data_IF_195598666579
#
_entry.id   IF_195598666579
#
_cell.length_a   1.000
_cell.length_b   1.000
_cell.length_c   1.000
_cell.angle_alpha   90.00
_cell.angle_beta   90.00
_cell.angle_gamma   90.00
#
_symmetry.space_group_name_H-M   'P 1'
#
loop_
_entity.id
_entity.type
_entity.pdbx_description
1 polymer ?
#
# COMPACT_ATOMS: atom_id res chain seq x y z
N UNK A 1 -21.95 -42.95 17.15
CA UNK A 1 -20.22 -42.72 17.12
C UNK A 1 -19.40 -44.09 18.11
N UNK A 2 -18.67 -44.84 18.07
CA UNK A 2 -18.05 -45.84 18.84
C UNK A 2 -17.47 -45.31 19.71
N UNK A 3 -17.34 -45.54 21.08
CA UNK A 3 -16.97 -45.18 22.61
C UNK A 3 -15.85 -45.53 22.75
N UNK A 4 -14.94 -45.92 21.73
CA UNK A 4 -13.18 -45.98 21.63
C UNK A 4 -12.80 -44.85 20.67
N UNK A 5 -13.76 -44.46 19.50
CA UNK A 5 -13.56 -43.26 18.60
C UNK A 5 -13.53 -42.11 19.59
N UNK A 6 -14.63 -42.06 20.13
CA UNK A 6 -14.89 -40.45 21.24
C UNK A 6 -13.52 -40.33 22.23
N UNK A 7 -13.38 -41.34 22.89
CA UNK A 7 -11.51 -41.54 23.44
C UNK A 7 -10.68 -41.18 22.82
N UNK A 8 -10.57 -41.59 21.53
CA UNK A 8 -9.64 -41.10 20.56
C UNK A 8 -9.53 -39.27 20.11
N UNK A 9 -10.66 -39.65 19.93
CA UNK A 9 -10.61 -37.76 20.07
C UNK A 9 -10.49 -36.77 20.76
N UNK A 10 -11.14 -37.29 22.45
CA UNK A 10 -10.66 -36.21 23.33
C UNK A 10 -9.47 -36.80 24.12
N UNK A 11 -8.52 -37.76 23.38
CA UNK A 11 -6.89 -37.93 23.90
C UNK A 11 -6.16 -36.76 22.68
N UNK A 12 -6.97 -36.42 21.34
CA UNK A 12 -6.13 -35.59 20.13
C UNK A 12 -6.17 -34.16 20.81
N UNK A 13 -7.65 -33.95 21.50
CA UNK A 13 -8.32 -32.73 21.72
C UNK A 13 -7.23 -32.17 22.82
N UNK A 14 -6.86 -33.47 23.71
CA UNK A 14 -6.46 -32.91 25.18
C UNK A 14 -4.74 -32.85 24.69
N UNK A 15 -4.35 -33.33 23.33
CA UNK A 15 -2.75 -33.07 23.02
C UNK A 15 -2.41 -32.11 21.97
N UNK A 16 -3.60 -31.24 21.84
CA UNK A 16 -3.62 -30.06 20.93
C UNK A 16 -3.78 -28.91 21.40
N UNK A 17 -4.83 -28.89 23.08
CA UNK A 17 -4.62 -27.91 23.72
C UNK A 17 -3.41 -27.93 24.80
N UNK A 18 -2.63 -29.12 24.64
CA UNK A 18 -0.95 -28.92 25.78
C UNK A 18 -0.01 -28.62 24.56
N UNK A 19 -0.48 -28.61 23.01
CA UNK A 19 0.68 -28.18 22.39
C UNK A 19 1.65 -26.87 22.34
N UNK A 20 2.61 -26.91 21.90
CA UNK A 20 3.56 -25.81 22.07
C UNK A 20 2.71 -25.03 20.46
N UNK A 21 2.50 -23.99 20.31
CA UNK A 21 2.02 -22.95 19.22
C UNK A 21 2.37 -23.26 18.40
N UNK A 22 2.02 -23.62 17.38
CA UNK A 22 2.45 -23.64 15.72
C UNK A 22 2.95 -25.77 15.40
N UNK A 23 2.74 -26.33 16.77
CA UNK A 23 2.70 -28.20 16.30
C UNK A 23 1.51 -28.96 16.28
N UNK A 24 0.21 -27.65 16.19
CA UNK A 24 -0.78 -28.22 15.91
C UNK A 24 -0.92 -28.78 14.39
N UNK A 25 -0.47 -28.17 13.59
CA UNK A 25 -0.76 -29.17 11.97
C UNK A 25 0.39 -30.19 12.35
N UNK A 26 1.64 -30.45 12.64
CA UNK A 26 2.02 -31.76 12.83
C UNK A 26 1.44 -33.02 13.66
N UNK A 27 0.84 -32.73 14.93
CA UNK A 27 -0.14 -33.22 15.58
C UNK A 27 -1.22 -34.21 14.86
N UNK A 28 -2.13 -33.07 14.07
CA UNK A 28 -3.30 -33.42 13.15
C UNK A 28 -2.73 -34.58 11.87
N UNK A 29 -1.19 -33.82 11.29
CA UNK A 29 -1.20 -34.87 10.06
C UNK A 29 -0.39 -36.72 10.90
N UNK A 30 0.15 -36.37 11.77
CA UNK A 30 0.73 -37.40 12.82
C UNK A 30 -0.50 -38.09 12.89
N UNK A 31 -2.07 -38.16 12.85
CA UNK A 31 -3.04 -38.33 13.22
C UNK A 31 -4.48 -38.14 12.55
N UNK A 32 -4.08 -38.63 11.21
CA UNK A 32 -5.00 -37.93 10.00
C UNK A 32 -6.36 -38.91 9.76
N UNK A 33 -6.00 -40.20 10.49
CA UNK A 33 -7.23 -40.70 10.62
C UNK A 33 -8.14 -40.24 11.63
N UNK A 34 -8.01 -39.92 12.21
CA UNK A 34 -9.22 -39.30 13.32
C UNK A 34 -9.65 -37.99 12.93
N UNK A 35 -8.55 -37.36 11.92
CA UNK A 35 -9.49 -35.89 11.47
C UNK A 35 -10.49 -36.32 10.38
N UNK A 36 -11.68 -36.13 11.04
CA UNK A 36 -12.92 -36.07 10.43
C UNK A 36 -13.81 -35.37 10.71
N UNK A 37 -14.81 -35.18 10.56
CA UNK A 37 -16.36 -34.29 10.65
C UNK A 37 -16.69 -34.88 12.25
N UNK A 38 -16.72 -36.13 12.94
CA UNK A 38 -16.77 -36.92 14.39
C UNK A 38 -15.95 -35.88 15.18
N UNK A 39 -14.44 -35.56 14.88
CA UNK A 39 -13.62 -34.89 16.02
C UNK A 39 -13.87 -33.34 15.73
N UNK A 40 -14.55 -32.71 14.74
CA UNK A 40 -14.96 -31.73 14.71
C UNK A 40 -16.27 -31.52 15.68
N UNK A 41 -17.19 -32.68 15.55
CA UNK A 41 -18.09 -32.30 16.02
C UNK A 41 -17.55 -32.56 17.47
N UNK A 42 -17.01 -33.44 18.62
CA UNK A 42 -16.39 -33.45 20.30
C UNK A 42 -15.78 -32.53 20.56
N UNK A 43 -14.62 -31.75 19.29
CA UNK A 43 -13.95 -30.10 19.50
C UNK A 43 -15.22 -29.26 20.02
N UNK A 44 -16.43 -29.16 19.03
CA UNK A 44 -16.86 -27.98 19.57
C UNK A 44 -18.07 -27.97 20.50
N UNK A 45 -18.34 -29.56 20.71
CA UNK A 45 -19.08 -30.05 22.61
C UNK A 45 -18.32 -29.61 23.53
N UNK A 46 -16.78 -29.56 23.48
CA UNK A 46 -15.16 -29.74 24.85
C UNK A 46 -14.90 -28.29 25.09
N UNK A 47 -15.33 -27.95 23.41
CA UNK A 47 -14.79 -26.35 23.78
C UNK A 47 -16.19 -25.38 24.56
N UNK A 48 -17.16 -25.81 24.35
CA UNK A 48 -18.33 -25.17 25.06
C UNK A 48 -18.47 -25.64 26.93
N UNK A 49 -18.10 -26.52 26.65
CA UNK A 49 -17.89 -27.72 28.44
C UNK A 49 -16.66 -26.76 28.84
N UNK A 50 -15.28 -26.23 28.20
CA UNK A 50 -14.02 -25.09 28.46
C UNK A 50 -14.92 -23.96 28.83
N UNK A 51 -15.76 -23.08 28.04
CA UNK A 51 -16.45 -22.16 28.36
C UNK A 51 -17.16 -22.11 29.78
N UNK A 52 -17.79 -23.01 30.19
CA UNK A 52 -18.75 -23.39 30.86
C UNK A 52 -17.74 -23.67 32.23
N UNK A 53 -16.72 -23.97 31.99
CA UNK A 53 -15.98 -24.24 33.28
C UNK A 53 -14.45 -22.96 33.49
N UNK A 54 -15.07 -22.07 33.19
CA UNK A 54 -14.44 -20.47 33.03
C UNK A 54 -12.94 -20.98 32.07
N UNK A 55 -12.83 -21.89 31.25
CA UNK A 55 -11.35 -21.67 30.47
C UNK A 55 -11.93 -21.24 29.01
N UNK A 56 -12.54 -19.88 28.92
CA UNK A 56 -12.48 -19.40 28.00
C UNK A 56 -11.92 -19.09 26.54
N UNK A 57 -10.28 -18.69 27.23
CA UNK A 57 -9.48 -18.86 26.30
C UNK A 57 -9.62 -20.17 25.29
N UNK A 58 -9.11 -21.16 25.99
CA UNK A 58 -9.14 -22.27 25.27
C UNK A 58 -10.18 -23.09 24.51
N UNK A 59 -11.57 -22.66 25.17
CA UNK A 59 -12.90 -23.00 24.51
C UNK A 59 -12.89 -22.00 23.41
N UNK A 60 -12.50 -20.88 23.02
CA UNK A 60 -11.93 -20.13 21.91
C UNK A 60 -11.46 -20.37 20.93
N UNK A 61 -10.24 -20.90 21.39
CA UNK A 61 -9.25 -21.32 20.71
C UNK A 61 -9.46 -22.84 19.89
N UNK A 62 -10.07 -23.29 20.72
CA UNK A 62 -11.26 -25.04 20.22
C UNK A 62 -11.63 -25.12 19.16
N UNK A 63 -12.86 -23.64 19.53
CA UNK A 63 -13.79 -23.81 18.54
C UNK A 63 -13.32 -23.24 17.01
N UNK A 64 -12.33 -21.94 17.40
CA UNK A 64 -11.75 -21.83 16.17
C UNK A 64 -11.33 -22.53 14.92
N UNK A 65 -10.31 -23.81 15.78
CA UNK A 65 -9.48 -24.76 14.74
C UNK A 65 -10.50 -25.77 14.68
N UNK A 66 -11.44 -25.79 15.07
CA UNK A 66 -12.93 -27.00 14.97
C UNK A 66 -13.29 -26.39 13.71
N UNK A 67 -13.43 -24.86 13.49
CA UNK A 67 -14.19 -24.29 12.64
C UNK A 67 -13.42 -24.16 11.15
N UNK A 68 -12.19 -23.83 11.63
CA UNK A 68 -10.98 -24.39 10.46
C UNK A 68 -10.89 -25.62 9.44
N UNK A 69 -10.86 -26.95 10.88
CA UNK A 69 -10.81 -28.15 10.44
C UNK A 69 -12.33 -29.04 9.45
N UNK A 70 -13.75 -27.78 10.11
CA UNK A 70 -14.71 -28.04 9.21
C UNK A 70 -14.87 -27.83 8.06
N UNK A 71 -14.16 -26.49 7.73
CA UNK A 71 -13.77 -25.81 6.20
C UNK A 71 -13.12 -26.94 5.48
N UNK A 72 -11.95 -27.59 5.76
CA UNK A 72 -11.44 -28.38 4.93
C UNK A 72 -12.09 -29.71 4.64
N UNK A 73 -12.74 -30.54 5.90
CA UNK A 73 -13.18 -31.60 5.38
C UNK A 73 -14.42 -31.74 4.85
N UNK A 74 -15.43 -30.81 4.79
CA UNK A 74 -16.64 -30.88 4.37
C UNK A 74 -16.71 -29.27 3.72
N UNK A 75 -16.04 -29.08 2.56
CA UNK A 75 -16.48 -27.75 1.79
C UNK A 75 -17.90 -27.52 1.53
N UNK A 76 -18.36 -26.31 2.20
CA UNK A 76 -19.81 -26.52 1.95
C UNK A 76 -20.02 -27.24 0.33
N UNK A 77 -21.14 -28.13 0.46
CA UNK A 77 -21.66 -28.67 -0.53
C UNK A 77 -22.17 -27.80 -1.67
N UNK A 78 -22.82 -26.54 -1.06
CA UNK A 78 -23.08 -25.37 -1.44
C UNK A 78 -22.13 -24.92 -2.57
N UNK A 79 -22.51 -24.43 -3.45
CA UNK A 79 -21.22 -23.76 -4.55
C UNK A 79 -20.84 -22.44 -4.11
N UNK A 80 -20.58 -22.28 -2.98
CA UNK A 80 -20.30 -20.87 -2.80
C UNK A 80 -19.01 -20.72 -1.81
N UNK A 81 -18.04 -20.47 -1.80
CA UNK A 81 -17.23 -20.35 -1.53
C UNK A 81 -17.15 -18.81 -1.32
N UNK A 82 -17.89 -18.05 0.21
CA UNK A 82 -18.28 -16.91 0.08
C UNK A 82 -16.93 -15.85 -0.91
N UNK A 83 -15.57 -16.15 -0.84
CA UNK A 83 -14.86 -15.23 -1.91
C UNK A 83 -14.74 -15.73 -2.82
N UNK A 84 -14.89 -16.67 -3.22
CA UNK A 84 -15.40 -17.86 -4.56
C UNK A 84 -16.40 -16.40 -5.59
N UNK A 85 -17.41 -16.58 -5.19
CA UNK A 85 -18.25 -16.42 -5.83
C UNK A 85 -18.17 -14.72 -5.56
N UNK A 86 -17.88 -13.95 -4.58
CA UNK A 86 -17.73 -12.28 -4.25
C UNK A 86 -16.44 -11.69 -5.98
N UNK A 87 -15.48 -12.76 -5.56
CA UNK A 87 -14.61 -12.77 -6.95
C UNK A 87 -14.76 -12.97 -8.27
N UNK A 88 -15.24 -13.72 -8.25
CA UNK A 88 -16.46 -13.85 -9.77
C UNK A 88 -17.37 -12.84 -9.95
N UNK A 89 -18.18 -12.48 -9.03
CA UNK A 89 -19.02 -11.26 -9.27
C UNK A 89 -18.57 -9.65 -9.37
N UNK A 90 -17.18 -10.03 -8.63
CA UNK A 90 -16.35 -8.64 -8.70
C UNK A 90 -15.44 -8.64 -10.28
N UNK A 91 -15.08 -9.61 -10.51
CA UNK A 91 -14.08 -9.51 -11.97
C UNK A 91 -15.32 -9.22 -12.93
N UNK A 92 -16.22 -9.93 -13.07
CA UNK A 92 -17.72 -9.57 -13.99
C UNK A 92 -18.04 -8.41 -13.85
N UNK A 93 -18.10 -7.31 -12.85
CA UNK A 93 -18.79 -5.73 -12.65
C UNK A 93 -17.50 -5.46 -13.44
N UNK A 94 -16.11 -5.41 -13.08
CA UNK A 94 -15.07 -4.97 -13.65
C UNK A 94 -15.23 -5.09 -15.35
N UNK A 95 -15.34 -6.07 -16.16
CA UNK A 95 -15.38 -6.87 -16.97
C UNK A 95 -16.44 -5.35 -17.93
N UNK A 96 -17.91 -5.94 -16.98
CA UNK A 96 -19.37 -5.15 -17.77
C UNK A 96 -18.92 -3.75 -17.15
N UNK A 97 -18.43 -3.01 -16.48
CA UNK A 97 -18.22 -1.70 -16.36
C UNK A 97 -16.73 -0.99 -16.68
N UNK A 98 -16.43 -1.92 -17.42
CA UNK A 98 -14.77 -1.40 -18.45
C UNK A 98 -14.09 -0.72 -16.92
N UNK A 99 -14.18 -0.96 -15.92
CA UNK A 99 -13.13 -0.95 -14.62
C UNK A 99 -13.44 0.50 -13.93
N UNK A 100 -15.40 1.19 -14.44
CA UNK A 100 -15.62 1.99 -13.71
C UNK A 100 -16.11 2.03 -12.85
N UNK A 101 -15.33 2.76 -11.37
CA UNK A 101 -15.51 2.95 -9.78
C UNK A 101 -16.91 2.90 -9.43
N UNK A 102 -17.76 3.68 -10.37
CA UNK A 102 -19.15 4.01 -9.50
C UNK A 102 -19.97 2.25 -9.80
N UNK A 103 -19.50 1.46 -10.69
CA UNK A 103 -20.11 -0.03 -10.38
C UNK A 103 -19.10 -0.81 -9.34
N UNK A 104 -18.14 -0.76 -9.39
CA UNK A 104 -17.21 -1.54 -8.47
C UNK A 104 -16.93 -1.11 -6.42
N UNK A 105 -17.25 -0.24 -6.55
CA UNK A 105 -16.93 0.70 -5.06
C UNK A 105 -18.59 -0.28 -4.40
N UNK A 106 -19.91 0.39 -4.72
CA UNK A 106 -21.03 -0.27 -3.93
C UNK A 106 -20.65 -1.85 -3.74
N UNK A 107 -20.42 -2.78 -4.51
CA UNK A 107 -19.92 -4.21 -4.80
C UNK A 107 -19.08 -4.21 -3.24
N UNK A 108 -17.50 -3.30 -3.51
CA UNK A 108 -17.30 -3.33 -2.09
C UNK A 108 -17.44 -3.23 -0.73
N UNK A 109 -17.93 -2.16 -1.00
CA UNK A 109 -18.95 -1.35 0.25
C UNK A 109 -19.28 -2.47 0.78
N UNK A 110 -20.50 -3.38 0.17
CA UNK A 110 -21.44 -4.40 0.63
C UNK A 110 -20.59 -5.67 1.28
N UNK A 111 -19.50 -5.54 1.05
CA UNK A 111 -18.72 -6.88 1.08
C UNK A 111 -17.09 -6.29 1.63
N UNK A 112 -17.27 -5.61 2.86
CA UNK A 112 -15.84 -5.04 3.18
C UNK A 112 -15.51 -6.23 4.25
N UNK A 113 -16.39 -7.34 4.78
CA UNK A 113 -16.16 -8.39 5.57
C UNK A 113 -14.93 -9.29 4.68
N UNK A 114 -15.18 -9.37 3.54
CA UNK A 114 -14.53 -10.39 2.99
C UNK A 114 -13.20 -9.46 2.00
N UNK A 115 -12.60 -8.47 2.56
CA UNK A 115 -11.78 -7.80 1.64
C UNK A 115 -10.28 -8.26 3.19
N UNK A 116 -10.34 -9.75 3.14
CA UNK A 116 -9.24 -9.39 3.66
C UNK A 116 -8.11 -10.78 3.43
N UNK A 117 -7.14 -10.91 3.73
CA UNK A 117 -6.02 -12.16 3.66
C UNK A 117 -6.39 -13.02 2.73
N UNK A 118 -7.84 -13.48 2.94
CA UNK A 118 -8.31 -15.31 2.24
C UNK A 118 -8.84 -14.42 0.96
N UNK A 119 -9.07 -13.26 0.38
CA UNK A 119 -9.20 -12.88 -0.62
C UNK A 119 -8.00 -12.50 -1.57
N UNK A 120 -7.00 -12.23 -0.83
CA UNK A 120 -5.76 -11.86 -1.47
C UNK A 120 -5.40 -13.21 -1.95
N UNK A 121 -5.34 -14.39 -1.31
CA UNK A 121 -4.88 -15.50 -1.24
C UNK A 121 -5.61 -16.48 -2.73
N UNK A 122 -7.12 -16.10 -2.64
CA UNK A 122 -7.51 -16.57 -3.37
C UNK A 122 -7.20 -15.92 -4.97
N UNK A 123 -7.08 -14.64 -4.84
CA UNK A 123 -7.08 -13.81 -6.06
C UNK A 123 -5.76 -14.29 -6.75
N UNK A 124 -4.21 -14.20 -5.80
CA UNK A 124 -3.21 -14.64 -6.41
C UNK A 124 -2.91 -16.53 -6.92
N UNK A 125 -3.47 -17.66 -6.25
CA UNK A 125 -4.03 -18.30 -6.55
C UNK A 125 -4.89 -18.63 -7.79
N UNK A 126 -5.57 -18.01 -8.29
CA UNK A 126 -7.13 -18.00 -9.43
C UNK A 126 -5.52 -17.46 -10.34
N UNK A 127 -5.17 -16.13 -10.52
CA UNK A 127 -4.61 -15.43 -11.76
C UNK A 127 -3.09 -15.67 -12.00
N UNK A 128 -2.51 -16.52 -10.94
CA UNK A 128 -1.15 -17.76 -11.24
C UNK A 128 -2.02 -18.85 -12.27
N UNK A 129 -2.61 -19.60 -11.25
CA UNK A 129 -3.24 -20.83 -12.28
C UNK A 129 -4.03 -20.43 -13.75
N UNK A 130 -4.17 -18.86 -13.86
CA UNK A 130 -5.39 -18.65 -14.96
C UNK A 130 -4.10 -18.10 -16.34
N UNK A 131 -3.23 -17.64 -15.15
CA UNK A 131 -2.17 -17.61 -16.79
C UNK A 131 -1.16 -18.63 -16.86
N UNK A 132 -1.17 -20.05 -16.30
CA UNK A 132 -0.36 -20.70 -16.66
C UNK A 132 -1.29 -21.97 -17.65
N UNK A 133 -2.43 -21.52 -17.60
CA UNK A 133 -3.64 -22.10 -18.40
C UNK A 133 -3.57 -21.17 -19.66
N UNK A 134 -3.49 -20.23 -19.46
CA UNK A 134 -3.90 -19.54 -20.71
C UNK A 134 -2.89 -19.08 -21.92
N UNK A 135 -2.88 -19.03 -23.15
CA UNK A 135 -2.32 -18.55 -24.12
C UNK A 135 -1.90 -17.14 -24.28
N UNK A 136 -1.05 -16.75 -24.88
CA UNK A 136 -0.65 -15.15 -25.06
C UNK A 136 -2.00 -14.37 -24.61
N UNK A 137 -2.71 -14.30 -25.60
CA UNK A 137 -3.98 -13.68 -26.13
C UNK A 137 -5.14 -13.61 -24.51
N UNK A 138 -5.32 -14.84 -23.75
CA UNK A 138 -6.13 -14.76 -23.00
C UNK A 138 -5.17 -14.20 -22.00
N UNK A 139 -3.63 -14.48 -21.61
CA UNK A 139 -2.87 -13.70 -20.42
C UNK A 139 -3.09 -12.01 -21.24
N UNK A 140 -3.27 -11.52 -22.24
CA UNK A 140 -3.20 -10.05 -22.29
C UNK A 140 -4.26 -9.37 -21.56
N UNK A 141 -5.50 -10.44 -21.84
CA UNK A 141 -6.96 -10.08 -21.17
C UNK A 141 -7.28 -9.89 -19.73
N UNK A 142 -6.25 -10.71 -19.28
CA UNK A 142 -5.96 -11.58 -17.52
C UNK A 142 -5.60 -10.19 -17.26
N UNK A 143 -4.36 -9.59 -17.80
CA UNK A 143 -3.79 -8.62 -17.02
C UNK A 143 -4.13 -7.21 -17.37
N UNK A 144 -5.29 -6.64 -18.53
CA UNK A 144 -6.13 -5.42 -17.98
C UNK A 144 -7.38 -6.01 -17.50
N UNK A 145 -7.68 -6.99 -17.07
CA UNK A 145 -8.64 -7.02 -16.15
C UNK A 145 -7.83 -6.96 -14.53
N UNK A 146 -6.59 -7.83 -14.51
CA UNK A 146 -6.20 -7.23 -12.68
C UNK A 146 -5.46 -5.57 -12.77
N UNK A 147 -5.00 -5.17 -14.04
CA UNK A 147 -4.52 -3.98 -14.10
C UNK A 147 -6.35 -2.91 -13.58
N UNK A 148 -7.69 -3.37 -13.89
CA UNK A 148 -8.44 -2.42 -13.77
C UNK A 148 -8.85 -2.72 -12.02
N UNK A 149 -8.47 -4.17 -12.12
CA UNK A 149 -8.94 -4.45 -10.18
C UNK A 149 -7.76 -3.85 -9.57
N UNK A 150 -6.48 -3.77 -9.97
CA UNK A 150 -5.19 -3.31 -9.10
C UNK A 150 -5.52 -1.66 -8.68
N UNK A 151 -6.00 -1.10 -10.04
CA UNK A 151 -6.44 0.51 -9.57
C UNK A 151 -7.74 0.57 -9.07
N UNK A 152 -8.66 -0.15 -8.91
CA UNK A 152 -10.14 0.05 -8.02
C UNK A 152 -9.66 -0.16 -6.68
N UNK A 153 -8.67 -1.16 -5.94
CA UNK A 153 -8.63 -1.35 -4.55
C UNK A 153 -7.55 -0.54 -4.32
N UNK A 154 -6.68 0.49 -5.12
CA UNK A 154 -5.60 1.01 -4.71
C UNK A 154 -6.21 2.34 -4.50
N UNK A 155 -7.55 2.96 -4.89
CA UNK A 155 -8.32 4.08 -4.77
C UNK A 155 -9.19 3.72 -4.21
N UNK A 156 -9.50 2.84 -3.39
CA UNK A 156 -10.77 2.35 -2.45
C UNK A 156 -10.57 2.80 -1.39
N UNK A 157 -11.35 4.22 -0.82
CA UNK A 157 -11.73 4.64 0.28
C UNK A 157 -11.70 4.14 1.61
N UNK A 158 -12.13 2.83 1.65
CA UNK A 158 -12.76 2.15 3.09
C UNK A 158 -11.99 0.64 2.96
N UNK A 159 -12.46 0.00 4.12
CA UNK A 159 -11.62 -1.36 4.07
C UNK A 159 -10.05 -1.43 4.75
N UNK A 160 -9.61 -2.41 5.38
CA UNK A 160 -8.13 -2.20 5.30
C UNK A 160 -7.17 -1.97 4.14
N UNK A 161 -6.67 -1.29 4.46
CA UNK A 161 -5.71 -0.06 3.54
C UNK A 161 -4.50 -1.28 3.05
N UNK A 162 -4.17 -2.34 3.99
CA UNK A 162 -2.60 -3.17 3.64
C UNK A 162 -3.37 -4.00 3.05
N UNK A 163 -5.05 -4.77 2.97
CA UNK A 163 -5.02 -5.80 1.88
C UNK A 163 -5.74 -5.37 0.54
N UNK A 164 -6.11 -3.47 0.49
CA UNK A 164 -6.65 -3.33 -0.55
C UNK A 164 -5.28 -2.74 -1.34
N UNK A 165 -4.20 -2.82 -0.56
CA UNK A 165 -2.49 -2.55 -1.08
C UNK A 165 -1.90 -3.82 -1.78
N UNK A 166 -2.27 -5.21 -1.11
CA UNK A 166 -1.94 -6.25 -1.19
C UNK A 166 -1.85 -6.82 -2.99
N UNK A 167 -3.92 -6.36 -2.98
CA UNK A 167 -4.44 -6.58 -4.30
C UNK A 167 -3.88 -5.96 -5.60
N UNK A 168 -3.77 -4.34 -5.00
CA UNK A 168 -3.45 -3.62 -6.32
C UNK A 168 -1.88 -3.88 -6.62
N UNK A 169 -0.97 -3.94 -5.32
CA UNK A 169 0.31 -4.73 -6.08
C UNK A 169 0.44 -6.20 -6.39
N UNK A 170 -0.29 -6.78 -6.38
CA UNK A 170 -0.30 -8.10 -7.51
C UNK A 170 -1.19 -7.87 -8.47
N UNK A 171 -1.99 -7.31 -8.56
CA UNK A 171 -2.21 -6.47 -10.29
C UNK A 171 -1.35 -6.05 -10.87
N UNK A 172 -0.69 -5.15 -9.97
CA UNK A 172 0.07 -4.12 -11.40
C UNK A 172 1.06 -4.39 -11.38
N UNK A 173 1.81 -5.72 -10.22
CA UNK A 173 3.10 -7.07 -10.84
C UNK A 173 3.10 -7.66 -11.66
N UNK A 174 1.49 -8.02 -11.78
CA UNK A 174 1.16 -9.11 -13.11
C UNK A 174 1.56 -8.74 -14.56
N UNK A 175 0.69 -7.29 -14.07
CA UNK A 175 0.57 -6.55 -15.64
C UNK A 175 2.32 -6.19 -16.21
N UNK A 176 2.96 -5.64 -14.99
CA UNK A 176 4.22 -5.10 -15.53
C UNK A 176 5.33 -6.52 -16.05
N UNK A 177 4.74 -7.44 -15.45
CA UNK A 177 5.76 -8.66 -15.88
C UNK A 177 5.61 -9.84 -17.14
N UNK A 178 3.81 -9.17 -17.27
CA UNK A 178 3.80 -9.97 -18.37
C UNK A 178 3.16 -9.77 -19.59
N UNK A 179 2.25 -8.25 -19.80
CA UNK A 179 1.76 -7.62 -20.58
C UNK A 179 2.36 -6.54 -21.08
N UNK A 180 2.57 -5.57 -20.32
CA UNK A 180 2.98 -4.32 -20.45
C UNK A 180 4.77 -3.97 -21.50
N UNK A 181 5.41 -5.06 -21.17
CA UNK A 181 6.89 -5.38 -22.13
C UNK A 181 6.77 -5.81 -22.97
N UNK A 182 5.47 -6.09 -23.99
CA UNK A 182 5.20 -6.16 -25.43
C UNK A 182 5.56 -4.74 -26.29
N UNK A 183 6.15 -4.85 -27.20
CA UNK A 183 6.35 -3.76 -27.92
C UNK A 183 5.02 -2.85 -28.53
N UNK A 184 4.63 -1.70 -28.16
CA UNK A 184 3.98 -0.70 -28.07
C UNK A 184 3.23 -0.46 -27.02
N UNK A 185 3.74 -1.42 -25.74
CA UNK A 185 2.66 -0.89 -25.05
C UNK A 185 3.64 -0.03 -23.75
N UNK A 186 4.84 0.30 -23.84
CA UNK A 186 5.79 1.13 -23.25
C UNK A 186 4.86 2.30 -22.23
N UNK A 187 4.03 2.91 -22.94
CA UNK A 187 3.02 4.05 -21.80
C UNK A 187 2.01 3.13 -21.10
N UNK A 188 1.46 2.20 -21.12
CA UNK A 188 1.27 1.35 -20.36
C UNK A 188 2.17 0.50 -18.97
N UNK A 189 3.31 0.04 -19.62
CA UNK A 189 4.22 -0.15 -18.42
C UNK A 189 4.02 0.47 -17.85
N UNK A 190 4.79 2.15 -18.41
CA UNK A 190 5.34 3.15 -17.23
C UNK A 190 4.07 3.83 -16.41
N UNK A 191 2.77 3.89 -16.87
CA UNK A 191 2.09 3.80 -15.59
C UNK A 191 1.49 2.88 -14.83
N UNK A 192 1.91 1.93 -15.49
CA UNK A 192 1.33 0.65 -14.30
C UNK A 192 2.99 0.60 -13.37
N UNK A 193 4.10 0.78 -14.00
CA UNK A 193 5.09 1.13 -12.92
C UNK A 193 5.25 2.27 -11.89
N UNK A 194 4.90 3.54 -12.60
CA UNK A 194 4.16 4.66 -11.62
C UNK A 194 3.13 4.17 -10.79
N UNK A 195 1.84 3.63 -10.52
CA UNK A 195 1.43 3.13 -9.85
C UNK A 195 1.78 2.32 -8.86
N UNK A 196 2.02 1.31 -9.39
CA UNK A 196 3.09 0.21 -8.67
C UNK A 196 4.28 0.97 -7.58
N UNK A 197 4.79 1.83 -7.70
CA UNK A 197 5.64 2.42 -7.14
C UNK A 197 5.20 3.09 -5.78
N UNK A 198 4.13 4.16 -6.15
CA UNK A 198 3.06 4.51 -5.45
C UNK A 198 2.34 3.55 -4.32
N UNK A 199 2.01 2.51 -4.76
CA UNK A 199 1.25 1.63 -3.97
C UNK A 199 2.35 1.01 -2.56
N UNK A 200 4.14 0.74 -3.35
CA UNK A 200 4.80 0.82 -2.50
C UNK A 200 5.12 1.49 -1.35
N UNK A 201 5.11 2.65 -1.78
CA UNK A 201 5.91 3.64 -0.79
C UNK A 201 4.26 4.15 0.30
N UNK A 202 3.26 3.89 -0.16
CA UNK A 202 1.77 3.74 0.63
C UNK A 202 2.03 2.60 1.45
N UNK A 203 2.32 0.93 1.28
CA UNK A 203 2.82 -0.18 1.96
C UNK A 203 3.94 0.25 3.13
N UNK A 204 5.30 0.51 2.76
CA UNK A 204 5.89 1.20 3.49
C UNK A 204 5.80 2.26 4.44
N UNK A 205 5.12 3.11 4.25
CA UNK A 205 4.38 4.04 5.06
C UNK A 205 3.39 3.66 6.31
N UNK A 206 2.88 3.07 5.85
CA UNK A 206 1.93 1.77 6.42
C UNK A 206 2.82 0.36 7.70
N UNK A 207 4.62 1.49 7.00
CA UNK A 207 5.02 0.04 8.39
C UNK A 207 4.64 -1.25 7.57
N UNK A 208 4.82 -1.64 6.38
CA UNK A 208 4.88 -2.58 5.99
C UNK A 208 6.22 -3.31 5.44
N UNK A 209 7.23 -3.79 5.78
CA UNK A 209 8.93 -4.30 4.69
C UNK A 209 9.30 -2.65 4.47
N UNK A 210 9.24 -1.63 5.26
CA UNK A 210 9.46 -0.32 5.07
C UNK A 210 11.03 0.22 4.17
N UNK A 211 12.02 -0.38 4.34
CA UNK A 211 12.82 -0.47 3.54
C UNK A 211 12.84 -1.38 2.23
N UNK A 212 12.35 -2.71 2.57
CA UNK A 212 12.31 -3.04 1.60
C UNK A 212 11.30 -2.49 0.27
N UNK A 213 10.13 -2.47 0.42
CA UNK A 213 9.09 -1.98 -0.46
C UNK A 213 9.43 -0.36 -1.04
N UNK A 214 10.26 0.22 -0.49
CA UNK A 214 11.08 1.72 -0.53
C UNK A 214 12.17 1.37 -1.68
N UNK A 215 12.77 0.20 -1.49
CA UNK A 215 13.61 -0.08 -3.04
C UNK A 215 13.28 -0.54 -4.09
N UNK A 216 11.68 -1.65 -4.02
CA UNK A 216 10.67 -1.63 -4.90
C UNK A 216 10.24 -0.38 -5.90
N UNK A 217 9.64 0.57 -5.03
CA UNK A 217 8.85 2.00 -5.38
C UNK A 217 10.76 2.58 -6.15
N UNK A 218 11.74 2.62 -5.80
CA UNK A 218 12.51 3.40 -6.60
C UNK A 218 12.67 2.33 -7.81
N UNK A 219 13.15 0.54 -7.72
CA UNK A 219 13.37 0.27 -8.94
C UNK A 219 11.92 0.70 -10.33
N UNK A 220 10.80 0.35 -9.49
CA UNK A 220 9.28 0.74 -10.21
C UNK A 220 9.14 2.48 -11.00
N UNK A 221 9.68 3.00 -9.95
CA UNK A 221 9.78 4.99 -10.53
C UNK A 221 10.92 5.07 -11.39
N UNK A 222 11.91 4.23 -11.32
CA UNK A 222 13.12 4.31 -12.02
C UNK A 222 13.50 3.90 -13.60
N UNK A 223 12.33 2.92 -14.00
CA UNK A 223 12.28 1.95 -14.86
C UNK A 223 10.85 2.71 -15.38
N UNK A 224 9.73 3.04 -15.01
CA UNK A 224 8.70 4.41 -15.32
C UNK A 224 9.57 5.70 -15.96
N UNK A 225 10.25 6.44 -14.87
CA UNK A 225 10.84 7.32 -15.68
C UNK A 225 11.82 7.12 -17.16
N UNK A 226 12.49 6.36 -16.88
CA UNK A 226 13.60 5.69 -18.05
C UNK A 226 12.65 5.81 -19.70
N UNK A 227 11.00 5.41 -19.33
CA UNK A 227 10.51 4.90 -20.34
C UNK A 227 9.55 6.65 -20.44
N UNK A 228 9.15 7.18 -19.75
CA UNK A 228 8.92 8.61 -19.93
C UNK A 228 9.21 9.80 -20.08
N UNK A 229 10.66 9.45 -20.15
CA UNK A 229 11.66 10.26 -21.05
C UNK A 229 11.77 10.73 -22.50
N UNK A 230 10.30 10.10 -22.81
CA UNK A 230 10.22 10.07 -24.52
C UNK A 230 8.69 11.55 -24.92
N UNK A 231 9.18 11.90 -25.61
CA UNK A 231 8.53 13.49 -26.18
C UNK A 231 7.06 13.38 -25.82
N UNK A 232 6.41 14.31 -25.38
CA UNK A 232 4.99 14.35 -24.83
C UNK A 232 4.42 13.33 -23.68
N UNK A 233 5.51 12.91 -23.10
CA UNK A 233 5.02 12.49 -21.43
C UNK A 233 6.01 13.45 -20.47
N UNK A 234 5.79 14.07 -20.61
CA UNK A 234 6.44 15.60 -19.67
C UNK A 234 5.43 15.82 -18.73
N UNK A 235 4.34 15.71 -18.47
CA UNK A 235 3.73 15.89 -17.19
C UNK A 235 3.78 14.56 -16.63
N UNK A 236 3.71 13.29 -17.05
CA UNK A 236 3.45 11.81 -16.41
C UNK A 236 5.03 11.93 -15.90
N UNK A 237 6.27 12.07 -16.48
CA UNK A 237 7.66 12.11 -15.97
C UNK A 237 8.12 12.80 -14.87
N UNK A 238 6.99 14.06 -15.11
CA UNK A 238 7.46 15.00 -13.85
C UNK A 238 7.04 14.26 -12.55
N UNK A 239 5.61 13.79 -12.61
CA UNK A 239 5.27 13.22 -11.74
C UNK A 239 6.11 11.62 -11.39
N UNK A 240 5.99 11.17 -11.93
CA UNK A 240 6.89 10.14 -11.01
C UNK A 240 8.47 10.12 -10.83
N UNK A 241 9.09 11.09 -11.42
CA UNK A 241 9.79 12.11 -10.33
C UNK A 241 10.11 12.64 -9.32
N UNK A 242 8.85 13.27 -8.83
CA UNK A 242 8.07 13.52 -7.54
C UNK A 242 7.57 12.16 -6.75
N UNK A 243 7.34 11.16 -7.19
CA UNK A 243 7.10 9.97 -6.37
C UNK A 243 8.79 9.14 -6.51
N UNK A 244 9.84 9.28 -7.06
CA UNK A 244 10.74 8.68 -7.17
C UNK A 244 11.95 9.64 -5.66
N UNK A 245 11.52 10.86 -6.00
CA UNK A 245 12.20 11.89 -5.02
C UNK A 245 11.50 11.45 -3.94
N UNK A 246 9.55 11.03 -3.28
CA UNK A 246 9.77 10.68 -2.23
C UNK A 246 10.04 9.50 -1.60
N UNK A 247 10.09 8.77 -2.57
CA UNK A 247 10.47 7.04 -2.59
C UNK A 247 12.31 7.42 -1.43
N UNK A 248 13.07 8.28 -2.03
CA UNK A 248 14.14 8.27 -1.62
C UNK A 248 14.08 9.41 -0.21
N UNK A 249 13.61 10.24 0.00
CA UNK A 249 13.33 10.74 1.23
C UNK A 249 13.19 9.95 1.84
N UNK A 250 12.36 9.19 1.83
CA UNK A 250 11.47 8.52 3.16
C UNK A 250 13.06 7.75 3.12
N UNK A 251 13.34 6.67 2.21
CA UNK A 251 14.64 6.01 2.82
C UNK A 251 15.86 6.54 3.75
N UNK A 252 15.69 8.02 3.35
CA UNK A 252 16.93 9.06 3.79
C UNK A 252 15.82 9.29 5.49
N UNK A 253 15.27 9.02 5.46
CA UNK A 253 14.33 9.77 7.08
C UNK A 253 14.65 8.39 7.65
N UNK A 254 14.80 7.15 7.11
CA UNK A 254 14.65 5.92 7.80
C UNK A 254 16.03 5.55 8.07
N UNK A 255 16.82 6.48 7.95
CA UNK A 255 18.23 5.96 8.27
C UNK A 255 19.03 5.93 7.18
N UNK A 256 18.51 5.08 6.21
CA UNK A 256 19.15 4.51 5.11
C UNK A 256 20.17 5.50 3.88
N UNK A 257 21.06 5.12 4.13
CA UNK A 257 22.41 6.26 3.29
C UNK A 257 22.04 7.72 3.12
N UNK A 258 21.34 8.08 4.25
CA UNK A 258 20.57 9.45 4.59
C UNK A 258 20.99 10.44 3.42
N UNK A 259 22.53 11.09 3.58
CA UNK A 259 22.60 12.08 2.25
C UNK A 259 22.92 11.48 1.00
N UNK A 260 23.21 10.41 1.09
CA UNK A 260 23.25 10.03 -0.68
C UNK A 260 21.28 9.98 -1.15
N UNK A 261 20.90 9.41 -0.52
CA UNK A 261 19.17 9.16 -0.73
C UNK A 261 18.40 10.88 -0.96
N UNK A 262 19.58 11.67 0.12
CA UNK A 262 19.02 13.19 0.34
C UNK A 262 19.49 14.08 -1.48
N UNK A 263 20.59 13.78 -1.84
CA UNK A 263 21.63 14.23 -2.87
C UNK A 263 20.23 13.66 -4.18
N UNK A 264 19.81 12.12 -4.08
CA UNK A 264 19.11 11.83 -5.46
C UNK A 264 17.93 12.07 -5.21
N UNK A 265 16.81 12.46 -3.46
CA UNK A 265 15.86 13.21 -4.08
C UNK A 265 15.57 14.58 -4.03
N UNK A 266 16.64 15.68 -3.93
CA UNK A 266 16.36 16.41 -4.43
C UNK A 266 16.59 16.45 -5.94
N UNK A 267 17.79 16.11 -6.44
CA UNK A 267 17.82 15.70 -8.24
C UNK A 267 16.62 15.29 -8.69
N UNK A 268 16.08 14.32 -8.35
CA UNK A 268 14.80 13.84 -8.84
C UNK A 268 13.99 15.56 -8.68
N UNK A 269 13.32 16.06 -7.74
CA UNK A 269 12.87 16.94 -7.28
C UNK A 269 13.03 18.50 -8.52
N UNK A 270 14.21 18.48 -8.50
CA UNK A 270 15.16 19.17 -9.16
C UNK A 270 14.27 19.26 -10.95
N UNK A 271 14.32 18.06 -11.01
CA UNK A 271 13.93 17.57 -12.68
C UNK A 271 12.97 17.91 -12.77
N UNK A 272 11.59 17.22 -12.06
CA UNK A 272 10.25 17.58 -11.60
C UNK A 272 10.05 18.59 -11.64
N UNK A 273 10.36 19.79 -10.88
CA UNK A 273 10.07 21.35 -10.74
C UNK A 273 10.50 21.70 -12.19
N UNK A 274 11.35 21.73 -12.92
CA UNK A 274 12.29 22.12 -14.35
C UNK A 274 11.27 21.61 -15.21
N UNK A 275 10.68 20.31 -15.50
CA UNK A 275 9.83 20.33 -16.32
C UNK A 275 8.08 20.57 -15.73
N UNK A 276 8.06 20.81 -14.65
CA UNK A 276 6.52 20.96 -14.44
C UNK A 276 6.44 22.90 -14.09
N UNK A 277 7.25 23.58 -14.44
CA UNK A 277 7.63 24.94 -14.79
C UNK A 277 6.35 25.10 -16.33
N UNK A 278 6.18 24.47 -16.55
CA UNK A 278 5.50 24.55 -18.46
C UNK A 278 3.72 24.91 -17.76
N UNK A 279 3.15 25.20 -18.75
CA UNK A 279 1.76 25.81 -18.34
C UNK A 279 1.03 24.81 -18.56
N UNK A 280 -0.06 24.73 -16.90
CA UNK A 280 -1.05 24.06 -16.96
C UNK A 280 -0.48 22.80 -15.74
N UNK A 281 0.49 23.12 -15.41
CA UNK A 281 1.46 22.10 -14.40
C UNK A 281 1.19 22.57 -12.56
N UNK A 282 1.32 23.45 -12.84
CA UNK A 282 1.13 24.38 -11.95
C UNK A 282 0.89 23.79 -10.59
N UNK A 283 -0.20 23.01 -10.37
CA UNK A 283 -0.34 21.92 -9.30
C UNK A 283 0.67 21.49 -8.75
N UNK A 284 1.16 20.35 -10.30
CA UNK A 284 2.45 19.50 -10.13
C UNK A 284 3.60 19.99 -9.58
N UNK A 285 4.02 21.56 -10.52
CA UNK A 285 4.95 22.49 -9.43
C UNK A 285 5.00 22.69 -8.31
N UNK A 286 4.11 23.14 -7.58
CA UNK A 286 3.62 23.46 -6.23
C UNK A 286 3.79 22.35 -5.06
N UNK A 287 3.58 21.03 -5.21
CA UNK A 287 3.51 20.02 -5.02
C UNK A 287 5.19 19.58 -4.85
N UNK A 288 5.78 20.06 -5.48
CA UNK A 288 6.84 19.10 -6.36
C UNK A 288 8.13 20.51 -5.17
N UNK A 289 7.63 21.57 -5.50
CA UNK A 289 8.37 22.66 -4.68
C UNK A 289 8.38 22.36 -3.24
N UNK A 290 7.10 21.99 -2.99
CA UNK A 290 7.07 22.19 -1.11
C UNK A 290 8.04 20.54 -1.24
N UNK A 291 7.83 19.27 -1.60
CA UNK A 291 8.79 18.10 -1.02
C UNK A 291 10.37 18.52 -1.62
N UNK A 292 10.84 19.35 -2.17
CA UNK A 292 11.86 19.92 -2.62
C UNK A 292 12.19 20.32 -1.17
N UNK A 293 11.64 21.44 -0.59
CA UNK A 293 11.85 22.62 0.55
C UNK A 293 12.07 21.76 1.52
N UNK A 294 11.12 20.25 1.69
CA UNK A 294 11.36 19.42 2.57
C UNK A 294 12.78 18.49 2.82
N UNK A 295 12.98 17.98 1.65
CA UNK A 295 14.30 17.80 1.50
C UNK A 295 15.39 18.71 1.70
N UNK A 296 15.50 20.13 1.01
CA UNK A 296 16.80 20.48 1.91
C UNK A 296 16.48 21.09 3.57
N UNK A 297 15.34 21.20 4.35
CA UNK A 297 15.30 21.05 5.60
C UNK A 297 15.79 20.03 5.84
N UNK A 298 15.60 18.55 5.57
CA UNK A 298 16.14 17.83 6.27
C UNK A 298 18.00 17.49 6.01
N UNK A 299 18.11 18.01 4.98
CA UNK A 299 19.88 18.27 4.58
C UNK A 299 20.19 19.15 5.50
N UNK A 300 20.01 20.42 5.83
CA UNK A 300 19.99 21.38 7.45
C UNK A 300 19.59 20.43 8.23
N UNK A 301 19.29 19.87 8.54
CA UNK A 301 19.32 19.51 9.87
C UNK A 301 20.18 18.19 10.49
N UNK A 302 20.48 17.31 8.98
CA UNK A 302 22.05 16.56 9.73
C UNK A 302 22.87 17.39 8.80
N UNK A 303 23.19 18.55 9.42
CA UNK A 303 24.26 19.45 9.24
C UNK A 303 24.93 20.29 8.16
N UNK A 304 24.15 19.82 6.98
CA UNK A 304 24.94 19.93 5.56
C UNK A 304 24.57 21.33 5.19
N UNK A 305 25.69 21.85 5.36
CA UNK A 305 25.48 23.45 4.73
C UNK A 305 23.93 24.28 5.25
N UNK A 306 23.90 24.20 6.54
CA UNK A 306 22.60 23.94 7.27
C UNK A 306 21.78 25.71 6.64
N UNK A 307 22.47 26.53 6.85
CA UNK A 307 21.68 27.82 6.31
C UNK A 307 21.55 28.36 5.16
N UNK A 308 22.65 27.37 4.11
CA UNK A 308 22.04 27.38 2.36
C UNK A 308 21.22 26.74 2.44
N UNK A 309 21.26 25.69 2.80
CA UNK A 309 19.68 24.50 2.57
C UNK A 309 18.59 24.96 2.86
N UNK A 310 18.37 25.83 4.25
CA UNK A 310 16.99 26.68 4.99
C UNK A 310 16.91 27.61 3.90
N UNK A 311 17.77 28.22 3.24
CA UNK A 311 17.85 29.57 2.11
C UNK A 311 17.05 28.57 0.98
N UNK A 312 17.29 27.68 0.40
CA UNK A 312 17.01 26.62 -0.39
C UNK A 312 15.56 26.62 -0.25
N UNK A 313 15.07 25.73 0.65
CA UNK A 313 14.09 25.49 1.45
C UNK A 313 13.03 26.54 1.59
N UNK A 314 13.60 27.55 1.79
CA UNK A 314 12.60 28.97 2.06
C UNK A 314 11.87 29.24 1.23
N UNK A 315 13.00 29.31 -0.14
CA UNK A 315 13.17 29.87 -2.00
C UNK A 315 11.86 28.74 -2.39
N UNK A 316 11.54 27.61 -2.36
CA UNK A 316 10.93 26.56 -2.49
C UNK A 316 9.56 26.49 -2.04
N UNK A 317 9.26 26.71 -0.80
CA UNK A 317 7.90 26.78 0.12
C UNK A 317 7.46 27.99 -0.30
N UNK A 318 8.52 29.11 -0.66
CA UNK A 318 7.85 30.52 -0.85
C UNK A 318 7.27 30.41 -2.44
N UNK A 319 7.62 29.67 -3.07
CA UNK A 319 7.06 29.65 -4.82
C UNK A 319 6.03 28.70 -4.51
N UNK A 320 6.23 27.70 -3.54
CA UNK A 320 5.02 27.05 -3.59
C UNK A 320 3.55 27.58 -2.93
N UNK A 321 4.07 28.30 -1.92
CA UNK A 321 2.75 28.87 -1.05
C UNK A 321 2.26 29.55 -2.27
N UNK A 322 2.97 31.27 -3.04
CA UNK A 322 2.30 31.93 -4.19
C UNK A 322 1.55 30.92 -5.11
N UNK A 323 1.77 29.78 -5.31
CA UNK A 323 1.50 28.82 -6.76
C UNK A 323 -0.44 28.28 -5.99
N UNK A 324 -0.15 28.02 -4.37
CA UNK A 324 -1.05 27.23 -4.13
C UNK A 324 -2.18 28.45 -3.56
N UNK A 325 -1.51 29.41 -3.38
CA UNK A 325 -2.31 30.81 -3.52
C UNK A 325 -3.55 31.38 -4.59
N UNK A 326 -2.46 31.36 -5.67
CA UNK A 326 -3.25 31.60 -6.97
C UNK A 326 -4.26 30.54 -7.46
N UNK A 327 -3.90 29.34 -7.38
CA UNK A 327 -5.10 28.59 -7.53
C UNK A 327 -6.31 28.03 -6.33
N UNK A 328 -6.31 28.72 -5.42
CA UNK A 328 -6.96 28.32 -4.16
C UNK A 328 -6.99 27.22 -3.62
N UNK A 329 -5.57 26.75 -3.30
CA UNK A 329 -5.94 25.23 -2.66
C UNK A 329 -5.18 25.49 -0.94
N UNK A 330 -5.88 25.96 -0.24
CA UNK A 330 -5.96 26.62 1.03
C UNK A 330 -5.34 25.45 1.56
N UNK A 331 -5.78 24.40 2.05
CA UNK A 331 -5.18 22.87 2.68
C UNK A 331 -3.44 22.98 2.32
N UNK A 332 -3.03 22.96 0.99
CA UNK A 332 -1.96 22.98 0.33
C UNK A 332 -1.43 23.76 1.10
N UNK A 333 -1.70 24.79 0.79
CA UNK A 333 -1.11 26.32 1.26
C UNK A 333 -1.05 25.87 2.46
N UNK A 334 -1.59 25.90 3.72
CA UNK A 334 -1.89 26.14 4.69
C UNK A 334 -0.42 25.01 5.27
N UNK A 335 -0.25 23.81 4.94
CA UNK A 335 0.49 22.99 5.35
C UNK A 335 1.85 23.81 4.67
N UNK A 336 1.90 23.94 3.49
CA UNK A 336 3.53 24.79 2.98
C UNK A 336 3.96 25.78 3.94
N UNK A 337 2.94 26.74 4.33
CA UNK A 337 3.10 27.75 5.40
C UNK A 337 3.80 27.33 6.62
N UNK A 338 3.38 26.53 7.41
CA UNK A 338 3.37 25.24 8.33
C UNK A 338 5.02 25.20 8.17
N UNK A 339 5.49 24.65 7.02
CA UNK A 339 6.97 24.33 6.67
C UNK A 339 7.48 25.48 6.40
N UNK A 340 7.09 26.49 5.96
CA UNK A 340 7.87 27.55 5.62
C UNK A 340 8.26 28.26 7.38
N UNK A 341 7.57 28.59 7.94
CA UNK A 341 7.43 29.17 9.39
C UNK A 341 8.55 27.84 10.16
N UNK A 342 8.59 26.75 9.68
CA UNK A 342 9.83 25.54 10.59
C UNK A 342 11.32 26.31 10.12
N UNK A 343 10.66 26.59 8.84
CA UNK A 343 12.10 26.60 8.13
C UNK A 343 13.12 28.12 8.42
N UNK A 344 11.72 29.07 8.70
CA UNK A 344 12.83 30.01 9.35
C UNK A 344 12.73 30.47 10.71
N UNK A 345 12.44 29.67 11.75
CA UNK A 345 12.41 29.52 13.08
C UNK A 345 13.67 28.47 13.36
N UNK A 346 13.95 27.61 12.35
CA UNK A 346 15.50 26.96 12.27
C UNK A 346 16.59 28.01 12.13
N UNK A 347 16.09 28.62 10.72
CA UNK A 347 17.51 29.79 10.62
C UNK A 347 17.31 30.76 11.83
N UNK A 348 16.53 30.90 12.56
CA UNK A 348 16.57 32.02 13.44
C UNK A 348 17.21 31.12 14.92
N UNK A 349 17.16 30.24 15.21
CA UNK A 349 17.76 29.14 15.88
C UNK A 349 19.12 29.13 15.55
N UNK A 350 19.89 29.20 14.20
CA UNK A 350 21.03 28.96 13.90
C UNK A 350 21.53 30.50 13.63
N UNK A 351 21.26 31.29 14.46
CA UNK A 351 21.77 33.02 14.51
C UNK A 351 21.56 33.44 14.00
N UNK A 352 21.13 33.36 12.16
CA UNK A 352 20.83 34.21 11.17
C UNK A 352 19.74 34.90 11.25
N UNK A 353 19.56 36.59 11.16
CA UNK A 353 18.41 37.48 11.14
C UNK A 353 17.84 36.96 12.37
N UNK A 354 17.82 36.44 13.58
CA UNK A 354 16.81 35.90 14.48
C UNK A 354 15.55 36.79 15.00
N UNK A 355 15.71 38.17 14.85
CA UNK A 355 14.36 38.33 14.59
C UNK A 355 13.29 38.57 13.92
N UNK A 356 14.08 39.11 12.83
CA UNK A 356 13.31 39.00 11.57
C UNK A 356 12.74 37.90 11.24
N UNK A 357 13.19 36.72 11.28
CA UNK A 357 13.14 35.27 10.92
C UNK A 357 11.85 34.51 11.97
N UNK A 358 11.79 35.17 13.07
CA UNK A 358 10.76 34.58 13.95
C UNK A 358 9.72 35.84 13.44
N UNK A 359 9.90 37.06 13.10
CA UNK A 359 8.18 37.60 12.63
C UNK A 359 7.95 37.01 11.54
N UNK A 360 9.08 36.42 10.11
CA UNK A 360 8.43 35.76 9.39
C UNK A 360 7.84 34.29 9.33
N UNK A 361 8.48 33.49 10.31
CA UNK A 361 7.72 32.27 10.98
C UNK A 361 6.39 32.61 11.63
N UNK A 362 6.46 33.33 12.56
CA UNK A 362 4.99 33.71 13.06
C UNK A 362 4.11 34.00 12.26
N UNK A 363 4.40 34.48 11.30
CA UNK A 363 3.47 35.33 10.21
C UNK A 363 2.82 34.48 9.34
N UNK A 364 4.09 33.71 8.82
CA UNK A 364 3.52 31.90 8.16
C UNK A 364 2.70 31.07 9.06
N UNK A 365 2.63 31.16 10.35
CA UNK A 365 1.76 30.08 10.91
C UNK A 365 0.68 30.78 11.15
N UNK A 366 0.55 32.50 11.74
CA UNK A 366 -0.56 33.04 11.84
C UNK A 366 -1.77 32.75 10.40
N UNK A 367 -0.57 33.31 8.88
CA UNK A 367 -1.60 32.67 7.51
C UNK A 367 -2.54 31.23 7.86
N UNK A 368 -1.13 30.41 8.17
CA UNK A 368 -1.59 28.92 7.81
C UNK A 368 -2.98 28.59 8.99
N UNK A 369 -2.77 29.28 9.87
CA UNK A 369 -4.12 29.15 10.79
C UNK A 369 -5.30 29.96 10.69
N UNK A 370 -5.56 30.58 9.64
CA UNK A 370 -6.87 31.68 9.26
C UNK A 370 -7.24 30.85 7.96
N UNK A 371 -6.45 30.27 7.56
CA UNK A 371 -7.14 29.37 5.96
C UNK A 371 -7.59 28.11 6.86
#
# INVERSE_FOLDING_TARGET
>A
MNEARIEAYLALIQALLQCENGQEPALLQANAELVDAGLVAVMKQYADFLEQQGDSNNGRWLLNLAQRLEQILDPPRDNQNPYGSFLQTLLQTIVESDGNRQAIYPLLDNNLHLLDENLVNLLQAWGNQTKEQAGPEKTDQLGVLLYSLAHAFHEFPKGNPIINLAIAVYGYEFCAATIFRQPGLERYLAQTLHNLGNAYCTQAELGQEPVANLERAIAACTEATTIRRQPGLERDLAQTLTNLGNAYLTQAELGKEPVANLERAIAAYTEATTISRQPGLERDLALTLNNLGIAYGVQAQLGQEPVANLERAIAAYTEATRTYRQLGLERDLAGTLTNLGNAYLTQAELGKEPVANLERAIAAYTEATTI
#
